data_IF_615261078831
#
_entry.id   IF_615261078831
#
_cell.length_a   1.000
_cell.length_b   1.000
_cell.length_c   1.000
_cell.angle_alpha   90.00
_cell.angle_beta   90.00
_cell.angle_gamma   90.00
#
_symmetry.space_group_name_H-M   'P 1'
#
loop_
_entity.id
_entity.type
_entity.pdbx_description
1 polymer ?
#
# COMPACT_ATOMS: atom_id res chain seq x y z
N UNK A 1 -0.64 -34.10 41.29
CA UNK A 1 0.00 -33.04 41.25
C UNK A 1 0.44 -33.15 39.76
N UNK A 2 0.34 -31.35 38.96
CA UNK A 2 0.66 -31.51 38.06
C UNK A 2 0.47 -32.26 36.56
N UNK A 3 -0.71 -32.06 36.14
CA UNK A 3 -0.70 -31.97 34.51
C UNK A 3 -1.91 -31.31 33.78
N UNK A 4 -2.13 -29.77 34.64
CA UNK A 4 -2.84 -28.66 34.07
C UNK A 4 -1.92 -27.58 33.81
N UNK A 5 -0.73 -27.62 33.49
CA UNK A 5 -0.19 -26.05 33.26
C UNK A 5 0.32 -25.96 32.09
N UNK A 6 -0.06 -27.25 30.96
CA UNK A 6 0.12 -26.67 29.08
C UNK A 6 -1.23 -26.49 28.46
N UNK A 7 -2.55 -26.16 29.46
CA UNK A 7 -3.81 -25.51 28.20
C UNK A 7 -2.75 -24.54 27.20
N UNK A 8 -2.11 -24.29 26.21
CA UNK A 8 -1.47 -23.87 25.07
C UNK A 8 -2.38 -22.66 25.29
N UNK A 9 -2.57 -21.43 25.82
CA UNK A 9 -3.64 -20.67 25.75
C UNK A 9 -3.34 -19.73 24.40
N UNK A 10 -4.09 -20.22 23.50
CA UNK A 10 -4.73 -19.69 22.35
C UNK A 10 -4.24 -18.08 21.56
N UNK A 11 -2.96 -18.41 21.41
CA UNK A 11 -2.00 -17.37 20.92
C UNK A 11 -3.14 -16.52 19.82
N UNK A 12 -3.85 -17.45 19.03
CA UNK A 12 -4.86 -16.75 18.45
C UNK A 12 -6.24 -15.30 18.89
N UNK A 13 -6.68 -15.35 20.35
CA UNK A 13 -7.09 -14.84 20.70
C UNK A 13 -6.61 -13.67 20.93
N UNK A 14 -5.37 -13.82 22.29
CA UNK A 14 -4.30 -12.64 21.85
C UNK A 14 -4.51 -11.76 21.10
N UNK A 15 -3.41 -12.67 19.88
CA UNK A 15 -3.49 -12.07 18.74
C UNK A 15 -4.10 -11.05 17.72
N UNK A 16 -5.66 -11.84 17.71
CA UNK A 16 -6.52 -11.53 17.35
C UNK A 16 -7.19 -9.98 18.33
N UNK A 17 -7.29 -10.31 19.69
CA UNK A 17 -7.30 -9.37 20.72
C UNK A 17 -6.51 -8.20 20.40
N UNK A 18 -5.47 -8.14 20.08
CA UNK A 18 -4.40 -7.01 20.32
C UNK A 18 -5.43 -6.30 18.78
N UNK A 19 -5.42 -6.92 17.58
CA UNK A 19 -5.84 -6.46 16.11
C UNK A 19 -7.08 -5.66 16.63
N UNK A 20 -7.91 -6.37 17.59
CA UNK A 20 -9.42 -5.78 17.46
C UNK A 20 -9.33 -4.47 18.54
N UNK A 21 -7.66 -4.21 19.57
CA UNK A 21 -7.87 -3.01 20.52
C UNK A 21 -7.32 -1.79 19.68
N UNK A 22 -6.22 -2.39 18.56
CA UNK A 22 -5.57 -1.13 17.93
C UNK A 22 -5.61 -1.19 16.53
N UNK A 23 -6.90 -1.24 15.78
CA UNK A 23 -6.40 -1.56 14.59
C UNK A 23 -5.81 -1.02 13.37
N UNK A 24 -6.00 0.30 13.95
CA UNK A 24 -5.61 1.24 12.62
C UNK A 24 -3.72 1.35 12.87
N UNK A 25 -3.31 0.95 14.12
CA UNK A 25 -2.08 0.78 14.45
C UNK A 25 -1.37 -0.46 13.93
N UNK A 26 -1.79 -1.65 13.83
CA UNK A 26 -1.66 -2.74 13.76
C UNK A 26 -2.25 -2.90 12.04
N UNK A 27 -2.86 -1.99 11.59
CA UNK A 27 -2.78 -2.09 10.01
C UNK A 27 -1.22 -1.41 9.23
N UNK A 28 -1.11 -0.18 10.20
CA UNK A 28 0.08 0.60 9.05
C UNK A 28 1.46 0.25 9.93
N UNK A 29 1.54 -0.87 11.03
CA UNK A 29 2.72 -1.52 10.97
C UNK A 29 3.12 -2.70 9.99
N UNK A 30 2.00 -3.27 9.38
CA UNK A 30 1.77 -4.48 8.51
C UNK A 30 2.33 -3.68 7.22
N UNK A 31 1.54 -2.72 6.67
CA UNK A 31 1.93 -2.45 5.93
C UNK A 31 3.36 -1.39 5.30
N UNK A 32 3.68 -1.06 6.59
CA UNK A 32 5.05 -0.44 6.63
C UNK A 32 5.70 -1.83 6.63
N UNK A 33 5.90 -2.83 7.25
CA UNK A 33 6.65 -3.70 7.01
C UNK A 33 7.02 -4.31 6.13
N UNK A 34 5.50 -5.10 5.26
CA UNK A 34 5.37 -5.32 4.23
C UNK A 34 6.12 -4.74 2.98
N UNK A 35 5.77 -3.34 3.15
CA UNK A 35 6.50 -2.78 1.90
C UNK A 35 8.06 -2.03 1.84
N UNK A 36 8.71 -2.13 3.36
CA UNK A 36 10.13 -2.38 3.43
C UNK A 36 10.62 -3.86 2.79
N UNK A 37 9.96 -5.11 3.15
CA UNK A 37 10.18 -6.49 2.80
C UNK A 37 10.42 -6.05 1.26
N UNK A 38 9.22 -5.79 0.56
CA UNK A 38 9.59 -5.67 -0.78
C UNK A 38 10.51 -4.62 -1.75
N UNK A 39 10.71 -3.32 -1.02
CA UNK A 39 11.77 -2.85 -1.37
C UNK A 39 12.63 -2.41 -0.24
N UNK A 40 13.58 -2.83 0.36
CA UNK A 40 14.94 -3.32 0.19
C UNK A 40 15.63 -4.02 -0.87
N UNK A 41 15.20 -5.49 -1.65
CA UNK A 41 15.80 -6.27 -2.43
C UNK A 41 16.13 -5.03 -3.53
N UNK A 42 15.23 -3.93 -3.78
CA UNK A 42 14.83 -3.25 -5.05
C UNK A 42 16.34 -2.16 -4.43
N UNK A 43 16.13 -1.64 -3.25
CA UNK A 43 17.41 -0.68 -3.02
C UNK A 43 18.74 -1.49 -3.11
N UNK A 44 18.84 -2.57 -2.39
CA UNK A 44 20.39 -2.88 -2.43
C UNK A 44 20.57 -3.06 -4.13
N UNK A 45 19.79 -3.18 -4.87
CA UNK A 45 20.18 -3.76 -6.57
C UNK A 45 20.70 -2.45 -6.95
N UNK A 46 20.16 -1.25 -6.39
CA UNK A 46 20.49 0.04 -6.46
C UNK A 46 22.06 0.86 -6.13
N UNK A 47 21.68 0.26 -4.91
CA UNK A 47 23.34 0.64 -4.43
C UNK A 47 24.35 -0.78 -4.83
N UNK A 48 24.26 -1.46 -5.87
CA UNK A 48 24.95 -2.33 -6.25
C UNK A 48 25.63 -3.64 -5.51
N UNK A 49 24.68 -3.61 -3.90
CA UNK A 49 25.13 -5.03 -3.40
C UNK A 49 24.27 -5.91 -3.99
N UNK A 50 23.59 -6.34 -4.82
CA UNK A 50 22.81 -7.06 -5.36
C UNK A 50 22.80 -6.65 -7.47
N UNK A 51 22.88 -7.56 -7.80
CA UNK A 51 23.20 -7.74 -9.52
C UNK A 51 21.76 -6.88 -9.57
N UNK A 52 22.10 -5.94 -10.95
CA UNK A 52 21.26 -4.62 -10.97
C UNK A 52 20.62 -5.70 -12.65
N UNK A 53 19.55 -6.56 -12.39
CA UNK A 53 18.55 -7.38 -13.17
C UNK A 53 17.39 -6.61 -12.94
N UNK A 54 16.93 -6.34 -14.64
CA UNK A 54 15.44 -6.24 -14.98
C UNK A 54 14.27 -6.60 -13.66
N UNK A 55 14.52 -8.08 -12.98
CA UNK A 55 14.17 -8.92 -12.17
C UNK A 55 14.16 -7.59 -10.73
N UNK A 56 14.73 -6.69 -10.81
CA UNK A 56 14.59 -6.26 -9.37
C UNK A 56 13.69 -4.82 -9.27
N UNK A 57 13.52 -4.64 -10.17
CA UNK A 57 12.70 -3.62 -11.38
C UNK A 57 11.04 -3.55 -10.65
N UNK A 58 11.07 -5.13 -10.54
CA UNK A 58 9.77 -5.53 -10.65
C UNK A 58 9.27 -5.44 -9.03
N UNK A 59 9.83 -5.06 -8.11
CA UNK A 59 9.70 -5.03 -6.81
C UNK A 59 9.73 -3.38 -6.66
N UNK A 60 9.99 -2.71 -7.27
CA UNK A 60 9.77 -1.30 -7.48
C UNK A 60 8.25 -1.57 -8.09
N UNK A 61 8.02 -1.46 -8.71
CA UNK A 61 6.30 -1.22 -8.85
C UNK A 61 5.68 -2.53 -8.36
N UNK A 62 5.60 -3.49 -7.51
CA UNK A 62 5.10 -3.87 -6.81
C UNK A 62 4.77 -3.92 -4.91
N UNK A 63 5.93 -3.28 -4.82
CA UNK A 63 6.00 -2.20 -3.62
C UNK A 63 4.86 -1.21 -3.77
N UNK A 64 4.73 -0.61 -5.26
CA UNK A 64 3.18 0.18 -4.60
C UNK A 64 1.76 0.00 -4.59
N UNK A 65 1.75 -1.40 -4.52
CA UNK A 65 0.41 -2.09 -4.25
C UNK A 65 0.98 -2.87 -3.23
N UNK A 66 1.52 -3.45 -3.17
CA UNK A 66 2.32 -4.72 -1.79
C UNK A 66 1.68 -4.43 -0.40
N UNK A 67 2.23 -3.21 -0.27
CA UNK A 67 2.17 -3.37 1.43
C UNK A 67 0.94 -3.06 1.70
N UNK A 68 0.09 -1.27 1.40
CA UNK A 68 -1.21 -1.63 2.15
C UNK A 68 -2.57 -2.75 1.83
N UNK A 69 -1.89 -3.30 0.62
CA UNK A 69 -3.21 -4.21 0.34
C UNK A 69 -3.16 -5.34 1.03
N UNK A 70 -2.05 -6.12 1.12
CA UNK A 70 -1.69 -7.38 1.71
C UNK A 70 -2.07 -6.97 3.38
N UNK A 71 -1.87 -5.71 3.70
CA UNK A 71 -1.85 -5.43 5.08
C UNK A 71 -3.75 -5.37 5.49
N UNK A 72 -4.21 -4.17 4.43
CA UNK A 72 -5.45 -4.26 4.12
C UNK A 72 -6.53 -5.80 4.40
N UNK A 73 -5.89 -6.99 3.43
CA UNK A 73 -6.70 -8.25 2.98
C UNK A 73 -6.14 -9.34 4.80
N UNK A 74 -4.98 -8.69 5.15
CA UNK A 74 -4.62 -9.63 6.64
C UNK A 74 -5.80 -8.98 7.67
N UNK A 75 -5.92 -7.69 7.54
CA UNK A 75 -6.60 -6.98 8.79
C UNK A 75 -8.42 -6.76 8.58
N UNK A 76 -8.97 -7.08 7.42
CA UNK A 76 -10.21 -7.30 6.82
C UNK A 76 -10.82 -8.80 7.12
N UNK A 77 -9.77 -9.24 7.14
CA UNK A 77 -9.84 -11.12 7.32
C UNK A 77 -9.82 -11.81 8.81
N UNK A 78 -9.14 -10.71 9.50
CA UNK A 78 -9.01 -11.17 10.89
C UNK A 78 -10.47 -11.08 11.76
N UNK A 79 -10.41 -9.47 11.34
CA UNK A 79 -11.63 -8.16 12.09
C UNK A 79 -12.95 -8.76 11.70
N UNK A 80 -13.15 -8.62 10.56
CA UNK A 80 -14.69 -8.72 9.89
C UNK A 80 -14.98 -10.02 9.41
N UNK A 81 -13.98 -10.78 8.78
CA UNK A 81 -14.05 -11.99 8.42
C UNK A 81 -14.66 -12.04 7.08
N UNK A 82 -15.03 -13.24 6.68
CA UNK A 82 -15.05 -13.71 5.22
C UNK A 82 -16.43 -12.79 4.48
N UNK A 83 -17.52 -12.71 5.34
CA UNK A 83 -18.68 -12.12 4.74
C UNK A 83 -18.44 -10.59 4.56
N UNK A 84 -17.68 -9.90 5.43
CA UNK A 84 -17.58 -8.61 5.65
C UNK A 84 -17.29 -7.74 3.96
N UNK A 85 -15.74 -8.59 3.36
CA UNK A 85 -15.08 -8.33 2.31
C UNK A 85 -15.98 -8.23 1.21
N UNK A 86 -17.52 -9.16 1.14
CA UNK A 86 -18.26 -9.11 0.11
C UNK A 86 -18.92 -7.55 0.22
N UNK A 87 -19.06 -7.12 1.20
CA UNK A 87 -19.81 -5.88 1.60
C UNK A 87 -19.05 -4.43 1.16
N UNK A 88 -17.93 -5.12 1.91
CA UNK A 88 -16.86 -3.84 0.88
C UNK A 88 -16.67 -3.99 -0.40
N UNK A 89 -16.15 -5.07 -0.80
CA UNK A 89 -16.28 -4.78 -2.53
C UNK A 89 -16.99 -4.67 -3.25
N UNK A 90 -18.44 -4.93 -2.44
CA UNK A 90 -19.67 -4.48 -3.44
C UNK A 90 -19.67 -3.26 -3.35
N UNK A 91 -19.24 -2.40 -1.98
CA UNK A 91 -19.37 -0.62 -1.97
C UNK A 91 -18.42 -0.37 -3.09
N UNK A 92 -17.42 -0.35 -2.98
CA UNK A 92 -15.94 -0.14 -3.64
C UNK A 92 -16.84 -0.17 -5.07
N UNK A 93 -16.83 -1.22 -5.53
CA UNK A 93 -18.05 -1.45 -7.01
C UNK A 93 -18.96 -1.01 -7.16
N UNK A 94 -20.20 -0.41 -5.93
CA UNK A 94 -21.32 0.13 -6.40
C UNK A 94 -20.82 2.07 -5.99
N UNK A 95 -19.71 1.96 -5.32
CA UNK A 95 -19.47 3.28 -5.85
C UNK A 95 -18.98 4.39 -6.89
N UNK A 96 -20.39 4.39 -7.49
CA UNK A 96 -20.67 5.27 -8.48
C UNK A 96 -19.85 6.97 -8.10
N UNK A 97 -18.75 7.19 -8.45
CA UNK A 97 -17.69 8.07 -8.56
C UNK A 97 -18.29 9.22 -10.33
N UNK A 98 -19.19 9.81 -9.87
CA UNK A 98 -20.09 10.89 -10.40
C UNK A 98 -18.75 11.40 -11.68
N UNK A 99 -19.19 10.77 -13.26
CA UNK A 99 -18.37 11.66 -14.10
C UNK A 99 -17.65 12.79 -13.76
N UNK A 100 -18.24 13.81 -13.37
CA UNK A 100 -17.28 14.95 -12.81
C UNK A 100 -16.26 15.00 -12.40
N UNK A 101 -16.62 14.43 -11.13
CA UNK A 101 -14.78 13.22 -10.20
C UNK A 101 -14.30 13.13 -10.98
N UNK A 102 -13.93 12.35 -11.75
CA UNK A 102 -13.08 12.05 -12.98
C UNK A 102 -12.03 12.91 -14.15
N UNK A 103 -13.42 14.10 -14.24
CA UNK A 103 -12.66 14.61 -15.34
C UNK A 103 -12.50 16.04 -14.31
N UNK A 104 -12.82 16.04 -13.37
CA UNK A 104 -11.84 16.89 -12.02
C UNK A 104 -10.49 16.13 -11.88
N UNK A 105 -10.19 15.17 -11.61
CA UNK A 105 -9.14 14.89 -11.36
C UNK A 105 -8.30 14.76 -12.23
N UNK A 106 -8.71 14.13 -13.54
CA UNK A 106 -7.90 14.33 -14.65
C UNK A 106 -7.12 15.42 -15.08
N UNK A 107 -7.99 16.98 -14.55
CA UNK A 107 -7.24 18.18 -15.13
C UNK A 107 -6.88 18.62 -14.03
N UNK A 108 -7.07 18.75 -12.47
CA UNK A 108 -6.49 18.91 -11.17
C UNK A 108 -4.96 18.41 -11.55
N UNK A 109 -5.08 16.77 -11.30
CA UNK A 109 -3.47 16.31 -11.35
C UNK A 109 -2.45 17.03 -11.55
N UNK A 110 -2.92 17.28 -13.27
CA UNK A 110 -1.61 17.82 -14.52
C UNK A 110 -1.69 19.23 -14.49
N UNK A 111 -2.70 19.76 -14.00
CA UNK A 111 -2.59 21.42 -13.49
C UNK A 111 -1.32 21.58 -12.59
N UNK A 112 -2.03 20.90 -11.45
CA UNK A 112 -1.02 20.91 -10.30
C UNK A 112 0.23 20.38 -10.48
N UNK A 113 0.60 19.54 -11.45
CA UNK A 113 2.01 19.16 -11.55
C UNK A 113 2.64 20.07 -12.21
N UNK A 114 2.13 20.82 -13.63
CA UNK A 114 2.55 22.25 -13.96
C UNK A 114 2.38 23.24 -13.24
N UNK A 115 1.52 23.57 -12.39
CA UNK A 115 2.14 25.14 -11.62
C UNK A 115 3.58 24.49 -10.86
N UNK A 116 3.36 22.99 -9.91
CA UNK A 116 4.63 22.79 -9.62
C UNK A 116 5.83 23.29 -10.54
N UNK A 117 5.71 22.72 -11.33
CA UNK A 117 6.82 22.58 -12.59
C UNK A 117 7.25 24.36 -12.50
N UNK A 118 6.77 25.28 -12.99
CA UNK A 118 6.30 26.24 -12.99
C UNK A 118 6.91 27.18 -11.78
N UNK A 119 6.59 26.77 -10.26
CA UNK A 119 6.94 27.44 -9.32
C UNK A 119 8.27 26.81 -9.15
N UNK A 120 8.64 25.84 -9.11
CA UNK A 120 9.80 25.49 -9.09
C UNK A 120 11.16 25.56 -9.74
N UNK A 121 11.03 25.85 -11.45
CA UNK A 121 11.51 26.37 -12.45
C UNK A 121 11.92 27.52 -12.55
N UNK A 122 10.79 28.34 -12.38
CA UNK A 122 10.79 30.14 -12.36
C UNK A 122 10.60 29.99 -13.98
N UNK A 123 10.26 28.96 -14.81
CA UNK A 123 10.20 29.31 -16.45
C UNK A 123 8.96 28.47 -17.32
N UNK A 124 8.25 28.39 -17.78
CA UNK A 124 7.25 27.83 -18.39
C UNK A 124 8.04 26.42 -18.72
N UNK A 125 7.90 25.42 -18.61
CA UNK A 125 8.46 24.80 -18.88
C UNK A 125 8.13 23.96 -20.59
N UNK A 126 9.19 24.78 -21.56
CA UNK A 126 9.33 24.54 -22.60
C UNK A 126 9.88 22.99 -23.38
N UNK A 127 9.01 22.40 -23.75
CA UNK A 127 8.90 21.03 -25.04
C UNK A 127 10.15 21.07 -25.65
N UNK A 128 11.23 22.26 -25.60
CA UNK A 128 12.33 22.35 -27.00
C UNK A 128 13.26 21.59 -26.64
N UNK A 129 13.54 21.25 -26.30
CA UNK A 129 14.53 19.56 -25.73
C UNK A 129 14.12 18.26 -25.98
N UNK A 130 12.73 18.46 -26.36
CA UNK A 130 12.64 16.77 -26.75
C UNK A 130 12.97 16.07 -28.23
N UNK A 131 14.09 16.06 -28.54
CA UNK A 131 14.38 15.51 -29.64
C UNK A 131 14.27 14.10 -29.38
N UNK A 132 13.28 13.58 -30.46
CA UNK A 132 12.91 12.32 -31.06
C UNK A 132 13.85 11.92 -31.73
#
# INVERSE_FOLDING_TARGET
MLKHLTKSKNSSTGLRGYLESYPLASFFVMAYSFSWVVLIPFILSQWGIFPKTKAFDIFFFANAFVGPMLAAYIMFRTLEGKESWKKVRKSILSTKVGLKWHLFTLIVIPAAMFLGMVILNGEIPTFRNLNF
#
